data_IF_811440795315
#
_entry.id   IF_811440795315
#
_cell.length_a   1.000
_cell.length_b   1.000
_cell.length_c   1.000
_cell.angle_alpha   90.00
_cell.angle_beta   90.00
_cell.angle_gamma   90.00
#
_symmetry.space_group_name_H-M   'P 1'
#
loop_
_entity.id
_entity.type
_entity.pdbx_description
1 polymer ?
#
# COMPACT_ATOMS: atom_id res chain seq x y z
N UNK A 1 -23.15 13.09 -9.68
CA UNK A 1 -24.15 12.47 -8.90
C UNK A 1 -23.18 11.57 -7.35
N UNK A 2 -23.14 12.69 -6.61
CA UNK A 2 -22.48 12.35 -5.62
C UNK A 2 -22.80 11.10 -4.77
N UNK A 3 -22.28 10.12 -5.06
CA UNK A 3 -22.49 8.14 -3.99
C UNK A 3 -21.93 8.66 -2.89
N UNK A 4 -23.21 8.91 -1.90
CA UNK A 4 -23.10 8.33 -0.04
C UNK A 4 -22.99 6.86 -0.10
N UNK A 5 -21.60 6.61 0.57
CA UNK A 5 -20.99 5.41 1.22
C UNK A 5 -22.00 4.80 2.38
N UNK A 6 -23.29 4.21 2.52
CA UNK A 6 -24.03 3.98 3.46
C UNK A 6 -23.83 2.27 3.99
N UNK A 7 -22.68 1.90 3.33
CA UNK A 7 -22.65 -0.02 3.62
C UNK A 7 -21.91 0.16 4.46
N UNK A 8 -22.69 -0.41 5.72
CA UNK A 8 -22.10 -0.44 7.03
C UNK A 8 -21.28 -1.37 7.18
N UNK A 9 -20.74 -2.73 6.36
CA UNK A 9 -19.58 -3.40 6.34
C UNK A 9 -18.50 -2.53 5.61
N UNK A 10 -18.80 -1.56 5.01
CA UNK A 10 -16.96 -0.52 4.69
C UNK A 10 -16.68 0.18 5.40
N UNK A 11 -17.76 0.60 6.08
CA UNK A 11 -17.55 1.44 7.03
C UNK A 11 -17.02 1.25 8.21
N UNK A 12 -17.46 -0.22 8.70
CA UNK A 12 -16.95 -0.88 10.04
C UNK A 12 -15.34 -1.48 9.48
N UNK A 13 -15.44 -1.37 8.36
CA UNK A 13 -13.22 -1.91 7.74
C UNK A 13 -12.40 -0.72 7.65
N UNK A 14 -12.96 0.70 8.02
CA UNK A 14 -11.85 1.96 8.25
C UNK A 14 -11.07 1.49 9.68
N UNK A 15 -10.17 1.59 10.07
CA UNK A 15 -9.51 1.28 11.12
C UNK A 15 -9.13 2.87 11.92
N UNK A 16 -9.32 3.27 12.72
CA UNK A 16 -9.45 4.18 13.61
C UNK A 16 -8.07 5.10 12.99
N UNK A 17 -7.05 4.06 13.16
CA UNK A 17 -5.57 4.97 13.18
C UNK A 17 -5.27 5.63 11.72
N UNK A 18 -5.89 5.01 10.95
CA UNK A 18 -5.76 5.72 9.04
C UNK A 18 -6.27 6.64 9.63
N UNK A 19 -7.58 6.74 10.08
CA UNK A 19 -8.65 8.20 9.67
C UNK A 19 -7.86 9.16 10.69
N UNK A 20 -6.77 9.01 11.98
CA UNK A 20 -6.71 9.58 12.65
C UNK A 20 -5.08 10.21 11.84
N UNK A 21 -4.58 9.35 11.51
CA UNK A 21 -3.35 9.21 10.08
C UNK A 21 -3.95 10.62 8.90
N UNK A 22 -4.94 9.83 8.38
CA UNK A 22 -5.45 10.79 7.53
C UNK A 22 -5.79 12.38 8.25
N UNK A 23 -6.72 12.91 9.33
CA UNK A 23 -6.77 14.11 9.78
C UNK A 23 -5.49 14.97 9.95
N UNK A 24 -4.47 14.23 10.54
CA UNK A 24 -2.95 15.02 10.44
C UNK A 24 -1.98 15.25 9.70
N UNK A 25 -2.25 14.56 8.65
CA UNK A 25 -2.16 15.20 7.28
C UNK A 25 -2.51 15.73 6.46
N UNK A 26 -3.78 16.30 6.97
CA UNK A 26 -4.87 17.07 5.91
C UNK A 26 -5.53 18.09 6.68
N UNK A 27 -4.64 18.78 7.80
CA UNK A 27 -4.11 19.96 8.83
C UNK A 27 -5.02 19.80 9.76
N UNK A 28 -6.04 19.01 9.97
CA UNK A 28 -7.04 18.53 11.13
C UNK A 28 -6.27 18.76 12.20
N UNK A 29 -6.65 18.98 13.26
CA UNK A 29 -6.00 19.64 14.79
C UNK A 29 -6.54 18.60 15.83
N UNK A 30 -5.88 18.14 16.23
CA UNK A 30 -6.84 17.41 17.64
C UNK A 30 -7.45 18.18 18.82
N UNK A 31 -8.29 18.23 19.05
CA UNK A 31 -8.60 19.31 20.32
C UNK A 31 -8.87 18.13 21.56
N UNK A 32 -9.55 16.78 21.56
CA UNK A 32 -9.53 16.68 22.60
C UNK A 32 -9.80 14.91 22.23
N UNK A 33 -9.40 14.14 23.79
CA UNK A 33 -9.08 12.38 23.19
C UNK A 33 -9.46 11.88 24.39
N UNK A 34 -10.05 10.75 24.33
CA UNK A 34 -11.17 9.94 25.53
C UNK A 34 -10.32 8.53 25.22
N UNK A 35 -9.23 8.00 25.71
CA UNK A 35 -8.40 6.97 25.27
C UNK A 35 -9.17 5.81 25.19
N UNK A 36 -8.47 5.25 23.58
CA UNK A 36 -9.63 4.22 23.41
C UNK A 36 -11.30 4.41 23.53
N UNK A 37 -11.82 5.25 23.40
CA UNK A 37 -13.10 5.75 22.77
C UNK A 37 -12.99 6.48 22.11
N UNK A 38 -12.35 7.81 21.90
CA UNK A 38 -13.34 8.94 21.16
C UNK A 38 -11.91 9.58 21.02
N UNK A 39 -11.89 10.21 20.01
CA UNK A 39 -10.99 11.47 19.72
C UNK A 39 -11.67 12.65 19.03
N UNK A 40 -11.75 14.15 19.22
CA UNK A 40 -12.52 15.60 18.84
C UNK A 40 -11.25 15.47 18.13
N UNK A 41 -11.62 15.73 16.33
CA UNK A 41 -10.77 16.55 15.63
C UNK A 41 -11.62 18.33 14.91
N UNK A 42 -10.53 19.37 15.04
CA UNK A 42 -11.11 20.03 14.66
C UNK A 42 -9.97 20.63 13.06
N UNK A 43 -11.10 21.47 12.20
CA UNK A 43 -10.81 21.87 10.92
C UNK A 43 -11.10 23.24 11.05
N UNK A 44 -10.60 24.58 10.59
CA UNK A 44 -10.64 25.64 10.23
C UNK A 44 -10.89 25.99 8.71
N UNK A 45 -11.66 26.34 7.99
CA UNK A 45 -11.46 26.67 6.58
C UNK A 45 -10.54 28.00 6.02
N UNK A 46 -10.43 28.42 5.47
CA UNK A 46 -10.12 29.64 4.78
C UNK A 46 -10.86 30.67 5.19
N UNK A 47 -12.66 30.37 5.11
CA UNK A 47 -13.03 31.52 5.60
C UNK A 47 -13.45 31.81 6.93
N UNK A 48 -12.78 30.96 7.95
CA UNK A 48 -12.92 30.82 9.38
C UNK A 48 -14.19 29.61 10.08
N UNK A 49 -15.40 29.09 8.91
CA UNK A 49 -15.74 28.18 8.71
C UNK A 49 -14.70 26.93 10.12
N UNK A 50 -15.57 26.43 11.23
CA UNK A 50 -15.03 24.94 11.89
C UNK A 50 -15.66 23.87 11.80
N UNK A 51 -14.87 22.83 11.52
CA UNK A 51 -15.37 21.71 11.36
C UNK A 51 -15.47 20.43 12.50
N UNK A 52 -15.51 20.31 13.05
CA UNK A 52 -15.80 18.56 13.93
C UNK A 52 -15.62 17.61 13.72
N UNK A 53 -14.83 16.82 13.54
CA UNK A 53 -14.85 15.23 13.57
C UNK A 53 -14.84 14.46 14.70
N UNK A 54 -15.97 13.91 15.43
CA UNK A 54 -15.86 13.02 16.57
C UNK A 54 -15.33 11.63 16.53
N UNK A 55 -14.31 10.99 16.29
CA UNK A 55 -13.94 9.53 15.82
C UNK A 55 -13.85 8.83 16.67
N UNK A 56 -14.47 7.93 16.58
CA UNK A 56 -14.47 6.18 17.43
C UNK A 56 -12.92 5.54 17.09
N UNK A 57 -12.66 5.48 18.46
CA UNK A 57 -11.60 4.97 18.57
C UNK A 57 -11.42 3.12 18.71
N UNK A 58 -12.27 2.49 19.15
CA UNK A 58 -12.78 1.15 19.18
C UNK A 58 -13.96 0.51 18.38
N UNK A 59 -13.84 -0.66 17.80
CA UNK A 59 -14.81 -1.14 17.23
C UNK A 59 -15.74 -1.97 17.80
N UNK A 60 -15.65 -1.93 19.40
CA UNK A 60 -16.55 -2.79 20.58
C UNK A 60 -17.96 -1.58 20.18
N UNK A 61 -18.05 -0.52 19.42
CA UNK A 61 -19.25 0.43 19.65
C UNK A 61 -20.25 -0.02 18.81
N UNK A 62 -21.44 -0.17 19.11
CA UNK A 62 -22.61 -0.47 18.03
C UNK A 62 -22.72 0.54 17.13
N UNK A 63 -22.19 1.85 17.64
CA UNK A 63 -22.72 2.79 16.02
C UNK A 63 -21.13 2.85 15.64
N UNK A 64 -20.90 2.23 15.30
CA UNK A 64 -18.96 2.39 15.45
C UNK A 64 -19.37 2.52 13.97
N UNK A 65 -19.79 2.41 12.92
CA UNK A 65 -20.32 2.70 11.57
C UNK A 65 -20.78 3.83 11.23
N UNK A 66 -21.74 4.38 11.90
CA UNK A 66 -22.35 5.18 11.98
C UNK A 66 -21.50 6.57 11.78
N UNK A 67 -20.81 6.60 12.73
CA UNK A 67 -19.59 7.81 13.53
C UNK A 67 -18.71 7.63 12.59
N UNK A 68 -18.03 6.56 11.81
CA UNK A 68 -17.23 6.49 10.37
C UNK A 68 -17.96 7.23 9.67
N UNK A 69 -19.31 7.11 8.73
CA UNK A 69 -20.23 7.57 8.23
C UNK A 69 -20.25 9.21 8.68
N UNK A 70 -20.38 10.04 9.67
CA UNK A 70 -20.47 10.89 10.12
C UNK A 70 -19.36 11.60 10.03
N UNK A 71 -17.90 11.18 10.03
CA UNK A 71 -16.67 11.53 10.03
C UNK A 71 -16.65 11.91 8.52
N UNK A 72 -16.49 10.74 7.53
CA UNK A 72 -16.64 11.09 6.15
C UNK A 72 -17.63 11.87 5.62
N UNK A 73 -18.91 12.23 5.79
CA UNK A 73 -19.51 13.58 5.24
C UNK A 73 -18.87 14.66 5.68
N UNK A 74 -18.43 14.87 6.99
CA UNK A 74 -17.42 16.22 6.90
C UNK A 74 -16.06 16.84 6.49
N UNK A 75 -15.69 15.09 6.25
CA UNK A 75 -14.43 15.17 5.07
C UNK A 75 -14.59 15.20 3.53
N UNK A 76 -16.05 14.68 3.62
CA UNK A 76 -16.57 15.35 1.98
C UNK A 76 -17.15 16.77 1.62
N UNK A 77 -17.81 17.39 3.12
CA UNK A 77 -17.92 18.78 3.18
C UNK A 77 -16.59 19.86 3.05
N UNK A 78 -15.75 19.41 3.77
CA UNK A 78 -14.16 20.14 3.63
C UNK A 78 -13.67 20.14 2.48
N UNK A 79 -13.42 18.97 1.82
CA UNK A 79 -12.46 18.81 0.92
C UNK A 79 -12.92 18.86 -0.62
N UNK A 80 -14.61 19.31 -0.62
CA UNK A 80 -15.26 19.02 -1.70
C UNK A 80 -14.79 17.93 -2.49
N UNK A 81 -14.82 16.66 -2.18
CA UNK A 81 -13.99 15.68 -2.85
C UNK A 81 -15.68 14.06 -2.61
N UNK A 82 -15.65 13.47 -3.65
CA UNK A 82 -16.79 12.53 -3.32
C UNK A 82 -15.81 11.28 -2.07
N UNK A 83 -16.96 11.08 -1.13
CA UNK A 83 -16.91 9.46 -0.44
C UNK A 83 -15.90 8.69 -0.86
N UNK A 84 -15.95 8.61 -2.40
CA UNK A 84 -15.79 6.95 -2.24
C UNK A 84 -14.26 7.62 -3.04
N UNK A 85 -13.40 8.74 -3.14
CA UNK A 85 -12.27 9.38 -3.12
C UNK A 85 -11.46 9.61 -1.72
N UNK A 86 -11.79 10.05 -0.98
CA UNK A 86 -11.64 10.04 0.67
C UNK A 86 -11.51 8.71 1.18
N UNK A 87 -12.58 7.56 0.91
CA UNK A 87 -12.34 6.35 1.30
C UNK A 87 -11.41 5.39 0.78
N UNK A 88 -11.02 6.05 -0.49
CA UNK A 88 -10.01 4.96 -1.32
C UNK A 88 -8.53 5.56 -0.25
N UNK A 89 -8.35 6.80 0.23
CA UNK A 89 -7.35 7.41 0.53
C UNK A 89 -7.08 6.91 2.29
N UNK A 90 -8.28 7.07 2.75
CA UNK A 90 -8.82 6.48 4.04
C UNK A 90 -8.22 5.19 4.52
N UNK A 91 -8.16 3.95 3.09
CA UNK A 91 -7.64 2.53 3.26
C UNK A 91 -6.06 2.69 2.40
N UNK A 92 -5.31 3.62 1.80
CA UNK A 92 -4.24 3.51 1.47
C UNK A 92 -3.08 4.24 2.43
N UNK A 93 -4.04 4.99 3.46
CA UNK A 93 -3.17 6.30 4.54
C UNK A 93 -2.03 5.54 5.13
N UNK A 94 -1.60 4.60 5.57
CA UNK A 94 -0.50 3.86 5.88
C UNK A 94 0.03 2.85 5.26
N UNK A 95 -0.57 2.96 3.69
CA UNK A 95 0.22 1.89 2.86
C UNK A 95 0.93 2.51 2.18
N UNK A 96 2.08 1.46 1.85
CA UNK A 96 3.25 1.44 0.36
C UNK A 96 1.79 1.08 -0.72
N UNK A 97 1.56 1.21 -1.90
CA UNK A 97 0.96 0.73 -2.86
C UNK A 97 1.68 0.77 -4.27
N UNK A 98 1.80 -0.48 -4.53
CA UNK A 98 2.71 -0.53 -5.63
C UNK A 98 1.76 -1.14 -6.69
N UNK A 99 1.89 -0.35 -7.83
CA UNK A 99 0.98 -0.67 -9.63
C UNK A 99 1.84 -1.16 -10.55
N UNK A 100 1.23 -2.63 -10.53
CA UNK A 100 1.69 -3.57 -11.92
C UNK A 100 0.80 -3.13 -12.61
N UNK A 101 1.54 -2.81 -14.30
CA UNK A 101 0.84 -2.52 -15.49
C UNK A 101 1.24 -3.34 -16.48
N UNK A 102 0.59 -4.37 -17.38
CA UNK A 102 0.89 -4.78 -18.52
C UNK A 102 1.00 -3.55 -19.94
N UNK A 103 1.62 -3.68 -20.75
CA UNK A 103 1.74 -2.49 -21.89
C UNK A 103 2.09 -3.02 -22.82
N UNK A 104 2.38 -4.60 -23.27
CA UNK A 104 2.30 -4.72 -24.52
C UNK A 104 1.29 -5.75 -25.12
N UNK A 105 -0.01 -5.95 -24.27
CA UNK A 105 -0.44 -7.21 -24.85
C UNK A 105 -1.91 -7.12 -24.60
N UNK A 106 -2.14 -5.69 -24.78
CA UNK A 106 -4.03 -5.04 -24.72
C UNK A 106 -4.65 -5.31 -26.07
N UNK A 107 -5.94 -5.78 -26.54
CA UNK A 107 -6.83 -5.48 -27.39
C UNK A 107 -7.03 -3.90 -27.31
N UNK A 108 -7.21 -3.09 -28.42
CA UNK A 108 -7.72 -2.06 -27.97
C UNK A 108 -9.13 -1.61 -26.86
N UNK A 109 -9.76 -2.73 -26.61
CA UNK A 109 -10.64 -2.81 -25.42
C UNK A 109 -10.53 -2.99 -24.11
N UNK A 110 -9.20 -3.40 -23.90
CA UNK A 110 -8.67 -2.78 -22.71
C UNK A 110 -9.07 -4.62 -22.03
N UNK A 111 -9.36 -5.54 -22.62
CA UNK A 111 -9.09 -7.18 -22.39
C UNK A 111 -7.79 -7.63 -21.99
N UNK A 112 -8.13 -8.98 -21.65
CA UNK A 112 -6.86 -9.76 -21.22
C UNK A 112 -7.47 -11.09 -21.36
N UNK A 113 -7.02 -12.13 -22.08
CA UNK A 113 -7.17 -13.61 -21.94
C UNK A 113 -7.19 -14.11 -20.95
N UNK A 114 -8.31 -14.83 -20.07
CA UNK A 114 -8.39 -15.66 -18.60
C UNK A 114 -6.88 -15.90 -18.21
N UNK A 115 -6.64 -16.84 -18.75
CA UNK A 115 -5.64 -17.64 -18.66
C UNK A 115 -4.12 -16.55 -18.77
N UNK A 116 -3.77 -15.84 -18.95
CA UNK A 116 -2.84 -14.51 -19.20
C UNK A 116 -3.12 -13.71 -17.80
N UNK A 117 -4.46 -13.38 -17.95
CA UNK A 117 -4.47 -12.78 -16.34
C UNK A 117 -4.82 -13.57 -15.16
N UNK A 118 -4.86 -15.13 -15.14
CA UNK A 118 -4.44 -15.86 -14.16
C UNK A 118 -2.69 -15.80 -13.51
N UNK A 119 -2.26 -16.00 -14.89
CA UNK A 119 -0.87 -15.67 -14.91
C UNK A 119 -0.07 -14.43 -13.98
N UNK A 120 -0.78 -13.55 -14.53
CA UNK A 120 0.00 -12.34 -14.48
C UNK A 120 -0.57 -11.37 -13.12
N UNK A 121 -1.21 -12.06 -12.69
CA UNK A 121 -1.83 -12.27 -10.93
C UNK A 121 -0.64 -13.12 -10.19
N UNK A 122 -0.18 -14.35 -10.80
CA UNK A 122 0.57 -15.15 -9.89
C UNK A 122 1.74 -14.41 -10.14
N UNK A 123 2.47 -14.38 -11.12
CA UNK A 123 3.87 -13.15 -10.70
C UNK A 123 4.08 -12.09 -10.63
N UNK A 124 2.95 -11.54 -10.41
CA UNK A 124 3.07 -10.21 -9.88
C UNK A 124 3.24 -10.74 -8.00
N UNK A 125 2.45 -12.05 -7.42
CA UNK A 125 2.74 -12.28 -6.47
C UNK A 125 3.86 -12.70 -5.76
N UNK A 126 4.12 -12.68 -7.06
CA UNK A 126 5.69 -14.01 -6.43
C UNK A 126 6.94 -12.73 -7.01
N UNK A 127 6.55 -11.40 -7.44
CA UNK A 127 7.71 -10.48 -7.75
C UNK A 127 7.85 -9.97 -6.09
N UNK A 128 6.21 -9.93 -5.65
CA UNK A 128 6.42 -8.93 -3.82
C UNK A 128 7.11 -9.97 -3.33
N UNK A 129 6.76 -11.07 -3.14
CA UNK A 129 7.80 -12.28 -2.92
C UNK A 129 8.98 -12.03 -2.43
N UNK A 130 9.56 -12.22 -3.77
CA UNK A 130 11.07 -11.93 -3.67
C UNK A 130 11.68 -10.80 -3.14
N UNK A 131 10.74 -10.26 -3.66
CA UNK A 131 11.32 -8.30 -2.69
C UNK A 131 11.35 -8.74 -1.58
N UNK A 132 10.42 -9.43 -0.39
CA UNK A 132 10.17 -9.56 0.77
C UNK A 132 11.11 -10.58 1.31
N UNK A 133 11.25 -11.64 0.35
CA UNK A 133 12.38 -12.38 0.84
C UNK A 133 14.27 -11.53 0.95
N UNK A 134 14.22 -10.62 -0.31
CA UNK A 134 15.29 -9.81 -0.37
C UNK A 134 15.23 -8.94 1.28
N UNK A 135 14.17 -8.00 1.34
CA UNK A 135 14.34 -7.02 2.44
C UNK A 135 14.61 -7.78 3.59
N UNK A 136 14.50 -9.43 3.77
CA UNK A 136 14.52 -9.85 4.97
C UNK A 136 16.19 -10.31 5.06
N UNK A 137 16.80 -10.41 3.87
CA UNK A 137 18.01 -10.86 3.43
C UNK A 137 18.76 -11.27 2.26
N UNK A 138 19.25 -10.05 1.46
CA UNK A 138 19.48 -10.33 -0.01
C UNK A 138 19.96 -11.38 -0.15
N UNK A 139 19.71 -12.50 -1.16
CA UNK A 139 20.31 -13.53 -1.55
C UNK A 139 20.16 -13.71 -3.17
N UNK A 140 21.44 -13.92 -3.86
CA UNK A 140 20.67 -14.77 -5.43
C UNK A 140 19.98 -15.57 -5.80
N UNK A 141 19.09 -16.45 -4.98
CA UNK A 141 18.28 -17.24 -4.67
C UNK A 141 17.24 -17.46 -3.62
N UNK A 142 16.42 -17.69 -3.60
CA UNK A 142 15.56 -18.35 -2.19
C UNK A 142 14.79 -19.52 -2.60
N UNK A 143 15.06 -21.32 -1.80
CA UNK A 143 14.37 -22.22 -2.09
C UNK A 143 12.95 -22.05 -2.09
N UNK A 144 11.84 -23.02 -1.84
CA UNK A 144 10.77 -23.24 -1.50
C UNK A 144 10.23 -22.94 -0.72
N UNK A 145 11.31 -23.11 0.54
CA UNK A 145 10.96 -22.38 1.81
C UNK A 145 11.34 -21.34 2.23
N UNK A 146 10.36 -20.34 2.31
CA UNK A 146 10.67 -19.02 1.69
C UNK A 146 10.77 -18.09 3.83
N UNK A 147 11.69 -16.81 3.92
CA UNK A 147 11.85 -16.62 5.22
C UNK A 147 9.85 -16.38 5.88
N UNK A 148 10.19 -16.64 7.36
CA UNK A 148 8.24 -16.49 8.05
C UNK A 148 8.13 -15.34 7.60
N UNK A 149 8.98 -13.61 8.01
CA UNK A 149 8.65 -12.89 7.96
C UNK A 149 7.91 -12.32 6.46
N UNK A 150 8.81 -12.43 5.41
CA UNK A 150 8.52 -12.36 4.37
C UNK A 150 7.19 -13.17 3.60
N UNK A 151 6.48 -14.52 4.19
CA UNK A 151 5.22 -15.19 3.98
C UNK A 151 4.08 -14.77 5.05
N UNK A 152 4.81 -13.71 5.99
CA UNK A 152 3.45 -13.24 6.68
C UNK A 152 3.55 -12.12 6.14
N UNK A 153 3.98 -11.20 5.44
CA UNK A 153 3.89 -10.05 4.72
C UNK A 153 3.15 -10.66 3.54
N UNK A 154 3.39 -10.96 2.83
CA UNK A 154 2.60 -11.36 1.74
C UNK A 154 1.01 -11.72 2.09
N UNK A 155 0.83 -12.40 3.54
CA UNK A 155 -0.84 -12.40 3.89
C UNK A 155 -1.02 -10.99 4.42
N UNK A 156 -0.86 -10.32 4.74
CA UNK A 156 -1.37 -8.68 5.04
C UNK A 156 -1.29 -8.24 3.81
N UNK A 157 -0.45 -8.52 2.67
CA UNK A 157 -0.75 -7.46 1.45
C UNK A 157 -2.15 -7.84 0.58
N UNK A 158 -2.21 -7.03 0.11
CA UNK A 158 -4.13 -7.07 -0.47
C UNK A 158 -3.81 -6.00 -1.93
N UNK A 159 -4.97 -6.82 -2.66
CA UNK A 159 -5.40 -6.73 -4.10
C UNK A 159 -6.04 -5.65 -3.52
N UNK A 160 -5.85 -4.02 -4.50
CA UNK A 160 -6.73 -3.43 -4.76
C UNK A 160 -7.67 -3.43 -5.67
N UNK A 161 -8.40 -2.62 -5.99
CA UNK A 161 -9.31 -2.47 -6.88
C UNK A 161 -8.80 -2.41 -8.61
N UNK A 162 -8.78 -3.16 -9.16
CA UNK A 162 -8.55 -2.84 -10.62
C UNK A 162 -8.93 -1.37 -11.40
N UNK A 163 -7.93 -0.54 -11.99
CA UNK A 163 -8.02 0.36 -12.26
C UNK A 163 -9.08 0.29 -13.50
N UNK A 164 -9.99 1.40 -14.20
CA UNK A 164 -10.50 1.38 -15.49
C UNK A 164 -8.87 1.62 -16.56
N UNK A 165 -9.32 1.21 -17.53
CA UNK A 165 -8.58 1.79 -18.50
C UNK A 165 -7.08 1.03 -18.17
N UNK A 166 -6.31 -0.16 -19.27
CA UNK A 166 -5.35 -1.24 -19.33
C UNK A 166 -5.32 -2.07 -18.03
N UNK A 167 -4.67 -3.02 -17.95
CA UNK A 167 -4.37 -4.00 -17.14
C UNK A 167 -3.82 -3.83 -16.27
N UNK A 168 -3.86 -2.92 -15.25
CA UNK A 168 -3.17 -2.29 -13.45
C UNK A 168 -3.91 -3.13 -12.41
N UNK A 169 -2.61 -3.72 -11.96
CA UNK A 169 -2.81 -4.41 -10.51
C UNK A 169 -2.66 -3.81 -10.02
N UNK A 170 -3.34 -3.15 -8.91
CA UNK A 170 -2.75 -2.40 -6.95
C UNK A 170 -3.12 -3.19 -6.60
N UNK A 171 -1.67 -3.18 -5.83
CA UNK A 171 -1.42 -4.24 -4.80
C UNK A 171 -0.91 -3.51 -3.45
N UNK A 172 -1.62 -3.08 -2.28
CA UNK A 172 -1.51 -2.48 -0.65
C UNK A 172 -0.93 -3.15 0.14
N UNK A 173 0.40 -2.42 0.31
CA UNK A 173 1.11 -3.33 1.05
C UNK A 173 1.08 -2.56 2.45
N UNK A 174 0.40 -2.87 3.47
CA UNK A 174 0.03 -2.09 4.97
C UNK A 174 1.41 -1.69 5.68
N UNK A 175 1.53 -0.51 5.81
CA UNK A 175 2.69 -0.17 6.96
C UNK A 175 2.03 -0.14 7.98
N UNK A 176 2.25 -0.62 9.22
CA UNK A 176 2.13 -0.69 10.36
C UNK A 176 2.65 0.93 11.09
N UNK A 177 1.78 1.80 11.57
CA UNK A 177 2.39 3.07 11.95
C UNK A 177 3.48 2.60 13.19
N UNK A 178 4.35 2.84 12.89
CA UNK A 178 5.97 3.16 14.11
C UNK A 178 5.12 4.30 15.46
N UNK A 179 4.64 3.24 16.11
CA UNK A 179 4.19 4.08 17.77
C UNK A 179 5.12 4.11 18.21
N UNK A 180 6.78 3.92 18.11
CA UNK A 180 7.88 3.67 18.99
C UNK A 180 8.33 5.19 18.57
N UNK A 181 8.03 6.05 19.07
CA UNK A 181 9.30 7.15 20.27
C UNK A 181 9.54 6.61 21.38
N UNK A 182 9.41 5.59 21.50
CA UNK A 182 9.46 4.93 23.16
C UNK A 182 10.84 4.77 23.58
N UNK A 183 11.70 5.21 22.89
CA UNK A 183 13.31 4.93 23.29
C UNK A 183 13.77 6.12 22.45
N UNK A 184 14.37 7.11 23.40
CA UNK A 184 14.41 8.83 22.72
C UNK A 184 16.01 8.75 21.90
N UNK A 185 15.98 8.58 20.46
CA UNK A 185 17.06 8.06 19.71
C UNK A 185 16.11 8.84 18.81
N UNK A 186 16.11 10.22 18.25
CA UNK A 186 15.74 10.86 17.20
C UNK A 186 15.80 11.09 15.54
N UNK A 187 16.93 9.84 15.45
CA UNK A 187 17.58 10.04 14.12
C UNK A 187 17.77 8.28 13.69
N UNK A 188 17.44 6.93 13.85
CA UNK A 188 17.18 5.99 13.56
C UNK A 188 15.61 4.62 14.04
N UNK A 189 14.95 5.43 13.25
CA UNK A 189 14.10 4.48 13.08
C UNK A 189 14.12 3.81 11.52
N UNK A 190 14.55 2.37 11.92
CA UNK A 190 14.22 1.47 11.24
C UNK A 190 12.50 1.55 10.47
N UNK A 191 13.16 1.91 9.11
CA UNK A 191 11.67 1.45 7.85
C UNK A 191 10.99 -0.15 8.72
N UNK A 192 9.50 0.31 9.34
CA UNK A 192 8.87 -1.34 9.03
C UNK A 192 9.46 -1.73 7.92
N UNK A 193 9.04 -2.87 8.20
CA UNK A 193 9.43 -4.12 7.19
C UNK A 193 8.56 -3.93 6.00
N UNK A 194 7.21 -3.64 6.48
CA UNK A 194 6.27 -3.49 5.16
C UNK A 194 7.08 -2.27 3.95
N UNK A 195 7.46 -1.51 5.04
CA UNK A 195 7.78 0.04 3.87
C UNK A 195 9.42 -0.42 3.28
N UNK A 196 10.40 -1.34 4.10
CA UNK A 196 11.69 -1.55 3.13
C UNK A 196 11.11 -3.02 2.16
N UNK A 197 10.13 -3.69 2.18
CA UNK A 197 10.08 -4.59 1.06
C UNK A 197 9.80 -3.60 -0.06
N UNK A 198 9.38 -2.74 0.30
CA UNK A 198 8.78 -1.40 -0.95
C UNK A 198 9.82 -1.39 -1.72
N UNK A 199 10.70 -0.56 -1.08
CA UNK A 199 11.72 -0.01 -1.59
C UNK A 199 12.94 -0.84 -1.86
N UNK A 200 12.66 -2.30 -1.59
CA UNK A 200 13.65 -3.46 -1.75
C UNK A 200 13.46 -3.76 -3.23
N UNK A 201 12.10 -3.56 -3.55
CA UNK A 201 11.28 -4.17 -4.65
C UNK A 201 11.86 -2.66 -5.83
N UNK A 202 11.66 -1.66 -5.39
CA UNK A 202 11.72 -0.55 -6.22
C UNK A 202 13.58 -0.28 -6.66
N UNK A 203 14.38 -0.63 -5.92
CA UNK A 203 15.65 -0.85 -5.79
C UNK A 203 16.19 -2.20 -6.99
N UNK A 204 15.64 -3.07 -6.57
CA UNK A 204 15.59 -4.79 -7.52
C UNK A 204 15.09 -4.16 -9.06
N UNK A 205 14.10 -4.04 -9.05
CA UNK A 205 13.78 -3.63 -10.54
C UNK A 205 13.98 -3.08 -11.17
N UNK A 206 14.91 -1.65 -10.52
CA UNK A 206 15.60 -0.59 -11.38
C UNK A 206 17.22 -1.18 -11.07
N UNK A 207 17.67 -2.39 -10.44
CA UNK A 207 19.33 -2.67 -10.72
C UNK A 207 19.03 -3.94 -12.04
N UNK A 208 17.72 -4.66 -11.37
CA UNK A 208 17.26 -5.88 -13.11
C UNK A 208 17.53 -5.03 -14.10
N UNK A 209 16.85 -3.67 -14.32
CA UNK A 209 16.92 -3.38 -15.38
C UNK A 209 18.28 -2.79 -16.19
N UNK A 210 19.10 -1.87 -15.54
CA UNK A 210 20.14 -1.66 -15.55
C UNK A 210 21.09 -2.96 -15.57
N UNK A 211 21.23 -4.34 -15.05
CA UNK A 211 21.84 -5.58 -15.28
C UNK A 211 21.20 -6.05 -16.48
N UNK A 212 20.38 -6.03 -16.84
CA UNK A 212 19.59 -6.48 -18.18
C UNK A 212 20.55 -6.11 -19.46
N UNK A 213 20.34 -4.58 -19.34
CA UNK A 213 20.70 -3.97 -20.37
C UNK A 213 22.51 -4.13 -20.50
N UNK A 214 22.74 -4.33 -19.41
CA UNK A 214 24.47 -4.84 -19.65
C UNK A 214 24.47 -6.44 -19.99
N UNK A 215 23.83 -6.91 -19.25
CA UNK A 215 23.82 -7.88 -19.99
C UNK A 215 23.91 -8.60 -21.22
N UNK A 216 22.84 -7.77 -21.79
CA UNK A 216 22.52 -7.94 -23.06
C UNK A 216 23.54 -7.28 -24.66
N UNK A 217 24.53 -6.25 -23.63
CA UNK A 217 25.46 -5.79 -24.54
C UNK A 217 26.66 -6.37 -24.30
N UNK A 218 26.90 -7.03 -22.88
CA UNK A 218 28.35 -8.02 -22.90
C UNK A 218 28.02 -9.26 -22.90
N UNK A 219 26.76 -10.28 -23.27
CA UNK A 219 26.81 -11.55 -22.58
C UNK A 219 26.88 -11.85 -21.39
N UNK A 220 27.41 -11.34 -20.33
CA UNK A 220 27.99 -11.62 -19.23
C UNK A 220 26.38 -11.23 -17.96
N UNK A 221 26.48 -12.04 -17.06
CA UNK A 221 25.99 -12.10 -16.06
C UNK A 221 26.39 -12.15 -14.80
N UNK A 222 26.99 -11.20 -15.22
CA UNK A 222 28.22 -10.45 -13.79
C UNK A 222 27.35 -9.28 -12.98
N UNK A 223 26.93 -8.67 -13.58
CA UNK A 223 25.94 -7.10 -13.41
C UNK A 223 24.55 -7.54 -12.98
N UNK A 224 24.08 -8.92 -12.80
CA UNK A 224 22.62 -9.57 -12.08
C UNK A 224 23.82 -10.19 -10.53
N UNK A 225 24.73 -10.53 -10.60
CA UNK A 225 25.80 -10.94 -9.46
C UNK A 225 25.51 -9.63 -8.67
N UNK A 226 26.31 -8.57 -9.01
CA UNK A 226 26.44 -6.91 -8.39
C UNK A 226 25.64 -6.54 -7.97
N UNK A 227 24.29 -6.65 -8.33
CA UNK A 227 23.04 -6.50 -8.44
C UNK A 227 22.26 -7.12 -7.13
N UNK A 228 22.79 -8.31 -6.82
CA UNK A 228 22.50 -8.85 -5.64
C UNK A 228 21.73 -8.11 -4.02
N UNK A 229 23.05 -7.61 -3.75
CA UNK A 229 22.56 -6.91 -2.32
C UNK A 229 21.49 -5.88 -2.26
N UNK A 230 21.39 -5.17 -3.82
CA UNK A 230 19.76 -4.21 -3.94
C UNK A 230 18.71 -4.82 -4.19
N UNK A 231 18.78 -6.56 -3.85
CA UNK A 231 17.61 -7.22 -4.13
C UNK A 231 17.23 -8.10 -5.05
N UNK A 232 17.96 -8.06 -5.88
CA UNK A 232 18.19 -8.84 -7.10
C UNK A 232 17.91 -9.94 -6.74
N UNK A 233 17.33 -11.40 -7.54
CA UNK A 233 17.18 -12.58 -7.35
C UNK A 233 16.80 -13.30 -8.39
N UNK A 234 17.13 -14.65 -8.92
CA UNK A 234 16.55 -15.34 -9.84
C UNK A 234 14.88 -15.31 -9.78
N UNK A 235 14.30 -15.32 -8.10
CA UNK A 235 13.33 -15.66 -8.56
C UNK A 235 12.29 -14.28 -8.59
N UNK A 236 13.22 -13.02 -8.64
CA UNK A 236 12.46 -11.89 -9.55
C UNK A 236 12.64 -11.64 -10.76
N UNK A 237 14.21 -12.53 -11.20
CA UNK A 237 13.96 -12.11 -12.35
C UNK A 237 13.07 -13.27 -13.64
N UNK A 238 13.05 -14.33 -12.50
CA UNK A 238 11.35 -15.45 -12.96
C UNK A 238 10.00 -15.27 -13.60
N UNK A 239 9.81 -13.94 -11.95
CA UNK A 239 8.66 -13.25 -12.02
C UNK A 239 8.51 -12.25 -12.78
N UNK A 240 9.63 -11.55 -12.95
CA UNK A 240 9.24 -10.64 -14.62
C UNK A 240 9.27 -11.08 -16.17
N UNK A 241 9.84 -12.14 -16.51
CA UNK A 241 10.05 -12.96 -17.04
C UNK A 241 8.55 -13.61 -17.60
N UNK A 242 8.30 -13.20 -16.85
CA UNK A 242 6.20 -14.14 -17.19
C UNK A 242 5.27 -13.24 -16.97
N UNK A 243 5.86 -11.99 -16.45
CA UNK A 243 5.10 -10.63 -17.10
C UNK A 243 4.81 -9.94 -18.56
N UNK A 244 5.49 -10.58 -19.35
CA UNK A 244 6.01 -10.18 -20.91
C UNK A 244 4.32 -10.15 -21.99
#
# INVERSE_FOLDING_TARGET
MKVSVRDAATLSALRPLEVVSYLRSTGWSKAAEQPNRVSIWLFRDAAGEEFEIALPLSHSFRDFALRMGDALRTLEAVENRSQMEILRDLLVTSADVIRVRLIDSEPADGSLPLEDGAQFFLRAKEMVLAAACAASGPRAYYPSKKPTQAMEYLRKARLGQTEQGSFVLTIISPVAPSLSGENGHPFEIDDPFERRVTLTLASALAATRIAAEAAASSGSLQSFIEAVPKGVSANLCDSLVGMT
#
